data_IF_849201396224
#
_entry.id   IF_849201396224
#
_cell.length_a   1.000
_cell.length_b   1.000
_cell.length_c   1.000
_cell.angle_alpha   90.00
_cell.angle_beta   90.00
_cell.angle_gamma   90.00
#
_symmetry.space_group_name_H-M   'P 1'
#
loop_
_entity.id
_entity.type
_entity.pdbx_description
1 polymer ?
#
# COMPACT_ATOMS: atom_id res chain seq x y z
N UNK A 1 -7.79 39.95 17.28
CA UNK A 1 -7.34 38.51 17.96
C UNK A 1 -8.58 37.50 17.47
N UNK A 2 -8.45 37.03 16.45
CA UNK A 2 -9.17 35.96 15.61
C UNK A 2 -8.49 34.77 16.09
N UNK A 3 -9.50 34.25 16.46
CA UNK A 3 -9.49 32.81 17.20
C UNK A 3 -8.62 32.16 16.17
N UNK A 4 -7.76 31.19 16.11
CA UNK A 4 -6.98 30.04 15.62
C UNK A 4 -7.95 28.98 14.96
N UNK A 5 -8.37 28.80 13.94
CA UNK A 5 -9.22 27.90 13.34
C UNK A 5 -8.10 26.85 13.10
N UNK A 6 -7.95 25.57 14.17
CA UNK A 6 -6.97 24.48 14.11
C UNK A 6 -7.65 24.15 12.90
N UNK A 7 -6.66 23.70 11.65
CA UNK A 7 -7.46 22.14 11.37
C UNK A 7 -7.38 21.01 12.09
N UNK A 8 -8.82 20.61 12.16
CA UNK A 8 -8.84 19.37 12.91
C UNK A 8 -7.84 17.89 11.59
N UNK A 9 -7.39 17.16 12.90
CA UNK A 9 -6.42 15.95 12.41
C UNK A 9 -7.47 15.29 11.52
N UNK A 10 -7.57 14.83 10.45
CA UNK A 10 -8.16 14.07 9.29
C UNK A 10 -8.20 12.72 9.61
N UNK A 11 -8.73 11.91 10.49
CA UNK A 11 -8.28 10.71 11.07
C UNK A 11 -9.32 9.75 9.86
N UNK A 12 -10.06 10.10 9.55
CA UNK A 12 -11.12 9.49 8.25
C UNK A 12 -9.81 9.46 7.09
N UNK A 13 -9.20 9.79 7.11
CA UNK A 13 -7.94 9.88 5.68
C UNK A 13 -6.67 8.90 6.05
N UNK A 14 -7.06 8.09 6.79
CA UNK A 14 -6.01 7.04 7.79
C UNK A 14 -6.35 5.34 7.87
N UNK A 15 -5.53 4.49 7.43
CA UNK A 15 -6.23 2.91 7.70
C UNK A 15 -7.11 2.62 8.80
N UNK A 16 -6.94 3.85 9.80
CA UNK A 16 -7.95 3.84 11.26
C UNK A 16 -9.69 3.91 10.69
N UNK A 17 -9.57 4.64 9.65
CA UNK A 17 -11.20 4.33 8.77
C UNK A 17 -11.66 3.16 8.28
N UNK A 18 -10.54 2.63 7.54
CA UNK A 18 -10.56 1.56 6.31
C UNK A 18 -10.71 0.29 7.35
N UNK A 19 -10.39 -0.15 8.56
CA UNK A 19 -10.55 -1.28 9.63
C UNK A 19 -11.87 -1.13 9.60
N UNK A 20 -13.03 -0.58 10.09
CA UNK A 20 -14.21 -0.73 9.76
C UNK A 20 -15.07 -0.90 8.86
N UNK A 21 -14.69 -0.58 7.47
CA UNK A 21 -15.38 -0.83 6.24
C UNK A 21 -15.09 -1.80 5.49
N UNK A 22 -15.57 -2.75 5.93
CA UNK A 22 -16.42 -4.00 5.23
C UNK A 22 -14.78 -4.86 4.61
N UNK A 23 -14.47 -5.31 3.52
CA UNK A 23 -13.45 -5.80 2.82
C UNK A 23 -11.95 -4.68 2.67
N UNK A 24 -12.17 -3.39 3.06
CA UNK A 24 -11.17 -2.66 3.27
C UNK A 24 -9.96 -3.04 4.26
N UNK A 25 -10.76 -3.65 5.50
CA UNK A 25 -10.53 -4.12 7.08
C UNK A 25 -9.81 -5.19 6.98
N UNK A 26 -9.84 -5.89 6.32
CA UNK A 26 -9.37 -7.63 6.64
C UNK A 26 -7.86 -7.78 6.82
N UNK A 27 -7.16 -6.91 6.43
CA UNK A 27 -5.86 -6.60 6.52
C UNK A 27 -5.26 -5.67 7.05
N UNK A 28 -4.39 -5.02 7.88
CA UNK A 28 -3.42 -4.05 8.07
C UNK A 28 -2.42 -4.09 7.54
N UNK A 29 -2.39 -2.94 6.16
CA UNK A 29 -1.06 -2.23 6.04
C UNK A 29 -0.96 -1.01 5.98
N UNK A 30 0.08 -0.09 7.22
CA UNK A 30 0.01 0.68 7.54
C UNK A 30 -0.04 2.01 6.61
N UNK A 31 0.88 1.56 5.45
CA UNK A 31 1.29 3.04 4.18
C UNK A 31 -0.22 2.62 3.01
N UNK A 32 -1.29 1.50 3.45
CA UNK A 32 -2.16 1.72 2.92
C UNK A 32 -3.24 3.06 2.65
N UNK A 33 -3.12 4.00 1.88
CA UNK A 33 -3.94 4.93 1.48
C UNK A 33 -5.35 4.77 1.69
N UNK A 34 -5.74 6.04 1.98
CA UNK A 34 -7.68 5.86 2.25
C UNK A 34 -8.55 5.69 1.53
N UNK A 35 -9.70 4.87 2.22
CA UNK A 35 -10.44 4.62 0.95
C UNK A 35 -11.44 5.84 0.89
N UNK A 36 -11.38 6.88 1.50
CA UNK A 36 -12.49 8.04 1.32
C UNK A 36 -12.02 9.03 0.47
N UNK A 37 -10.17 8.91 0.36
CA UNK A 37 -9.33 9.99 -0.76
C UNK A 37 -10.23 9.22 -1.93
N UNK A 38 -10.12 8.09 -2.41
CA UNK A 38 -10.25 7.02 -3.60
C UNK A 38 -11.76 7.40 -4.22
N UNK A 39 -13.04 6.89 -2.72
CA UNK A 39 -13.95 7.69 -3.47
C UNK A 39 -14.71 8.83 -3.53
N UNK A 40 -13.51 9.78 -3.19
CA UNK A 40 -13.63 11.24 -3.87
C UNK A 40 -13.27 11.28 -5.01
N UNK A 41 -12.18 10.50 -5.76
CA UNK A 41 -11.88 10.43 -7.12
C UNK A 41 -12.68 9.70 -8.00
N UNK A 42 -13.21 8.63 -7.70
CA UNK A 42 -13.60 7.48 -8.62
C UNK A 42 -15.05 8.03 -8.25
N UNK A 43 -15.73 8.76 -7.22
CA UNK A 43 -17.59 9.20 -7.43
C UNK A 43 -17.90 10.27 -8.94
N UNK A 44 -16.60 11.15 -8.77
CA UNK A 44 -16.08 11.92 -9.96
C UNK A 44 -16.39 11.34 -11.65
N UNK A 45 -16.20 10.20 -11.35
CA UNK A 45 -15.91 9.08 -12.33
C UNK A 45 -17.37 8.71 -13.31
N UNK A 46 -17.50 8.56 -13.95
CA UNK A 46 -18.77 7.56 -15.28
C UNK A 46 -18.09 6.13 -15.27
N UNK A 47 -19.50 5.94 -15.33
CA UNK A 47 -19.73 4.26 -15.19
C UNK A 47 -18.93 3.57 -15.90
N UNK A 48 -18.47 4.11 -17.67
CA UNK A 48 -18.03 3.63 -18.63
C UNK A 48 -16.28 3.79 -18.68
N UNK A 49 -15.91 4.03 -17.13
CA UNK A 49 -14.43 4.49 -17.14
C UNK A 49 -13.54 3.06 -16.74
N UNK A 50 -12.18 2.59 -17.60
CA UNK A 50 -11.49 1.76 -17.05
C UNK A 50 -10.29 2.69 -16.26
N UNK A 51 -10.46 2.23 -15.03
CA UNK A 51 -9.31 2.40 -13.94
C UNK A 51 -8.21 1.53 -13.79
N UNK A 52 -6.69 1.61 -13.94
CA UNK A 52 -5.92 1.21 -13.65
C UNK A 52 -5.59 1.37 -12.43
N UNK A 53 -4.83 1.21 -11.64
CA UNK A 53 -4.29 1.22 -10.32
C UNK A 53 -2.42 0.47 -10.29
N UNK A 54 -1.45 1.31 -10.71
CA UNK A 54 -0.32 0.27 -11.42
C UNK A 54 0.32 -0.12 -9.69
N UNK A 55 0.19 0.51 -8.48
CA UNK A 55 0.65 -0.02 -7.22
C UNK A 55 -0.48 -0.19 -6.21
N UNK A 56 -0.81 -1.22 -6.63
CA UNK A 56 -2.25 -1.37 -5.90
C UNK A 56 -2.38 -1.96 -4.42
N UNK A 57 -1.13 -2.38 -3.98
CA UNK A 57 -0.96 -2.43 -2.81
C UNK A 57 -2.02 -3.45 -2.24
N UNK A 58 -3.11 -3.15 -1.35
CA UNK A 58 -4.01 -3.86 -0.70
C UNK A 58 -5.02 -4.08 -1.27
N UNK A 59 -5.12 -3.24 -2.88
CA UNK A 59 -6.37 -3.29 -4.07
C UNK A 59 -7.09 -2.49 -3.19
N UNK A 60 -7.25 -1.40 -2.60
CA UNK A 60 -8.20 0.01 -2.20
C UNK A 60 -8.60 0.74 -3.61
N UNK A 61 -7.70 0.46 -4.45
CA UNK A 61 -8.51 1.47 -5.55
C UNK A 61 -9.50 0.28 -6.10
N UNK A 62 -8.94 -1.15 -6.51
CA UNK A 62 -9.67 -2.03 -7.27
C UNK A 62 -10.96 -2.27 -6.22
N UNK A 63 -11.04 -2.14 -4.96
CA UNK A 63 -12.36 -2.41 -4.29
C UNK A 63 -13.19 -1.57 -4.60
N UNK A 64 -13.25 -0.36 -4.62
CA UNK A 64 -13.17 0.96 -4.37
C UNK A 64 -14.26 1.12 -5.69
N UNK A 65 -13.19 0.93 -6.97
CA UNK A 65 -13.89 0.88 -8.32
C UNK A 65 -14.93 -0.58 -8.52
N UNK A 66 -14.83 -1.71 -7.86
CA UNK A 66 -15.89 -2.43 -7.81
C UNK A 66 -17.29 -1.88 -7.17
N UNK A 67 -16.73 -1.51 -6.04
CA UNK A 67 -18.14 -1.43 -5.04
C UNK A 67 -18.83 0.01 -5.80
N UNK A 68 -18.16 0.39 -7.08
CA UNK A 68 -18.77 1.67 -7.94
C UNK A 68 -19.41 0.91 -8.77
N UNK A 69 -19.08 -0.18 -9.53
CA UNK A 69 -19.45 -0.79 -10.60
C UNK A 69 -18.93 -0.64 -11.51
N UNK A 70 -17.30 -0.44 -11.63
CA UNK A 70 -16.48 0.37 -12.43
C UNK A 70 -15.82 -1.04 -12.36
N UNK A 71 -14.92 -1.30 -13.92
CA UNK A 71 -13.84 -1.85 -14.23
C UNK A 71 -12.12 -2.01 -13.70
N UNK A 72 -11.71 -2.43 -12.94
CA UNK A 72 -10.39 -1.90 -12.52
C UNK A 72 -9.23 -2.97 -12.66
N UNK A 73 -8.46 -2.81 -13.15
CA UNK A 73 -7.19 -3.73 -13.46
C UNK A 73 -5.88 -3.18 -12.51
N UNK A 74 -5.26 -3.89 -11.68
CA UNK A 74 -4.68 -3.16 -10.60
C UNK A 74 -3.28 -4.45 -10.35
N UNK A 75 -2.13 -3.22 -10.34
CA UNK A 75 -0.53 -4.23 -10.73
C UNK A 75 -0.08 -4.47 -9.57
N UNK A 76 0.69 -4.90 -9.05
CA UNK A 76 1.51 -5.45 -7.71
C UNK A 76 2.71 -6.63 -8.05
N UNK A 77 3.75 -6.05 -7.52
CA UNK A 77 5.05 -7.31 -7.95
C UNK A 77 5.07 -8.34 -6.45
N UNK A 78 4.07 -7.65 -5.17
CA UNK A 78 4.09 -8.36 -4.17
C UNK A 78 3.59 -9.86 -4.30
N UNK A 79 3.67 -11.01 -4.10
CA UNK A 79 2.78 -12.15 -4.35
C UNK A 79 1.81 -12.24 -3.50
N UNK A 80 1.97 -11.97 -2.13
CA UNK A 80 0.52 -12.21 -0.96
C UNK A 80 -0.16 -10.83 -1.39
N UNK A 81 0.22 -9.92 -1.56
CA UNK A 81 -0.83 -8.41 -2.02
C UNK A 81 -1.72 -8.95 -2.93
N UNK A 82 -0.68 -9.31 -4.17
CA UNK A 82 -1.63 -9.72 -5.58
C UNK A 82 -2.74 -11.00 -5.18
N UNK A 83 -2.30 -11.74 -4.08
CA UNK A 83 -3.52 -12.92 -3.73
C UNK A 83 -4.31 -12.28 -2.86
N UNK A 84 -4.06 -11.45 -2.06
CA UNK A 84 -4.47 -10.91 -0.98
C UNK A 84 -5.88 -9.65 -1.79
N UNK A 85 -5.37 -8.89 -2.56
CA UNK A 85 -5.90 -8.29 -3.15
C UNK A 85 -7.73 -8.93 -4.59
N UNK A 86 -6.79 -10.19 -4.72
CA UNK A 86 -7.82 -10.60 -5.39
C UNK A 86 -8.93 -11.69 -4.92
N UNK A 87 -8.85 -11.77 -3.55
CA UNK A 87 -9.60 -12.62 -2.45
C UNK A 87 -9.98 -11.42 -2.22
N UNK A 88 -9.79 -10.50 -1.97
CA UNK A 88 -10.98 -8.92 -1.76
C UNK A 88 -11.89 -8.34 -2.70
N UNK A 89 -11.53 -8.73 -4.23
CA UNK A 89 -12.04 -8.48 -5.18
C UNK A 89 -13.06 -9.27 -5.32
N UNK A 90 -12.96 -10.61 -5.16
CA UNK A 90 -13.91 -11.40 -5.49
C UNK A 90 -14.91 -11.62 -5.16
N UNK A 91 -16.22 -12.19 -5.82
CA UNK A 91 -17.56 -12.54 -5.37
C UNK A 91 -17.79 -13.60 -5.21
N UNK A 92 -18.36 -14.03 -3.64
CA UNK A 92 -18.15 -15.43 -3.13
C UNK A 92 -19.67 -15.84 -3.18
N UNK A 93 -20.16 -17.15 -3.72
CA UNK A 93 -21.01 -17.60 -3.79
C UNK A 93 -21.32 -18.54 -2.73
N UNK A 94 -23.19 -18.48 -2.45
CA UNK A 94 -23.81 -18.65 -1.07
C UNK A 94 -22.95 -20.31 -0.73
N UNK A 95 -23.08 -20.99 -1.50
CA UNK A 95 -22.79 -22.65 -1.78
C UNK A 95 -21.05 -22.38 -1.46
N UNK A 96 -20.09 -21.54 -1.92
CA UNK A 96 -18.80 -22.24 -1.50
C UNK A 96 -18.86 -21.09 -0.23
N UNK A 97 -18.99 -20.70 0.25
CA UNK A 97 -18.95 -20.14 1.86
C UNK A 97 -19.48 -21.02 2.69
N UNK A 98 -21.01 -21.92 2.14
CA UNK A 98 -21.24 -23.02 3.20
C UNK A 98 -20.16 -24.27 2.61
N UNK A 99 -19.73 -24.60 2.01
CA UNK A 99 -18.18 -25.50 1.99
C UNK A 99 -17.10 -25.24 2.71
N UNK A 100 -16.89 -24.13 3.23
CA UNK A 100 -16.07 -23.35 3.62
C UNK A 100 -16.50 -23.66 5.04
N UNK A 101 -17.34 -23.32 5.40
CA UNK A 101 -17.91 -23.58 6.70
C UNK A 101 -17.35 -25.22 7.83
N UNK A 102 -17.81 -26.22 6.60
CA UNK A 102 -17.52 -27.40 6.71
C UNK A 102 -16.40 -28.09 6.92
N UNK A 103 -15.62 -27.15 5.97
CA UNK A 103 -14.21 -27.54 5.91
C UNK A 103 -13.20 -26.69 6.89
N UNK A 104 -13.55 -26.38 7.43
CA UNK A 104 -13.11 -25.23 8.73
C UNK A 104 -13.57 -25.87 10.11
N UNK A 105 -14.86 -26.26 10.44
CA UNK A 105 -14.97 -27.26 10.70
C UNK A 105 -14.16 -28.40 11.40
N UNK A 106 -13.67 -29.11 10.32
CA UNK A 106 -12.62 -29.99 10.21
C UNK A 106 -11.14 -29.98 10.61
N UNK A 107 -10.34 -28.69 9.54
CA UNK A 107 -9.89 -27.51 10.35
C UNK A 107 -9.33 -27.48 11.70
N UNK A 108 -10.72 -27.42 12.44
CA UNK A 108 -10.73 -27.23 13.69
C UNK A 108 -10.45 -28.29 14.51
N UNK A 109 -11.17 -29.26 14.35
CA UNK A 109 -11.59 -30.78 14.63
C UNK A 109 -9.76 -31.55 14.48
N UNK A 110 -9.15 -30.96 13.55
CA UNK A 110 -8.10 -31.67 13.39
C UNK A 110 -6.56 -30.61 14.20
N UNK A 111 -6.62 -29.13 14.51
CA UNK A 111 -6.01 -28.37 15.29
C UNK A 111 -5.80 -29.10 16.30
N UNK A 112 -7.11 -29.60 17.17
CA UNK A 112 -6.89 -30.17 18.26
C UNK A 112 -6.34 -31.01 18.44
N UNK A 113 -6.43 -31.90 17.51
CA UNK A 113 -5.39 -33.10 17.65
C UNK A 113 -3.87 -32.82 17.04
N UNK A 114 -3.11 -32.17 16.43
CA UNK A 114 -2.11 -31.52 16.22
C UNK A 114 -1.31 -30.88 17.10
N UNK A 115 -2.44 -29.94 18.01
CA UNK A 115 -1.09 -29.05 18.90
C UNK A 115 -0.09 -29.58 19.86
N UNK A 116 0.12 -30.94 20.44
CA UNK A 116 1.16 -31.38 20.45
C UNK A 116 2.37 -32.04 19.70
N UNK A 117 2.10 -32.23 18.51
CA UNK A 117 3.17 -32.52 17.13
C UNK A 117 3.79 -31.38 17.13
N UNK A 118 5.26 -31.98 16.58
CA UNK A 118 5.59 -31.22 16.02
C UNK A 118 5.15 -30.41 14.35
N UNK A 119 5.00 -29.13 14.72
CA UNK A 119 4.40 -28.24 13.61
C UNK A 119 5.61 -27.45 12.86
N UNK A 120 5.33 -27.34 11.67
CA UNK A 120 6.00 -26.57 11.20
C UNK A 120 5.50 -25.09 11.46
N UNK A 121 6.91 -23.98 11.71
CA UNK A 121 6.73 -22.71 12.26
C UNK A 121 7.95 -22.59 11.15
N UNK A 122 7.23 -20.52 11.26
CA UNK A 122 8.48 -20.02 9.96
C UNK A 122 9.48 -19.87 10.42
N UNK A 123 10.51 -19.22 9.60
CA UNK A 123 11.87 -19.27 9.68
C UNK A 123 12.14 -17.20 10.19
N UNK A 124 11.11 -16.56 11.38
CA UNK A 124 11.38 -15.58 11.64
C UNK A 124 12.01 -15.40 12.82
N UNK A 125 13.28 -14.58 12.29
CA UNK A 125 14.26 -14.01 13.55
C UNK A 125 13.29 -14.10 14.50
N UNK A 126 14.24 -14.41 15.80
CA UNK A 126 13.26 -14.05 17.00
C UNK A 126 11.82 -14.18 17.02
N UNK A 127 11.33 -15.20 16.54
CA UNK A 127 9.88 -15.52 16.51
C UNK A 127 9.52 -15.67 17.93
N UNK A 128 9.87 -15.67 18.97
CA UNK A 128 9.37 -15.81 20.35
C UNK A 128 9.09 -14.42 20.85
N UNK A 129 9.89 -13.21 19.93
CA UNK A 129 9.16 -11.71 20.27
C UNK A 129 8.20 -11.46 19.89
N UNK A 130 7.41 -11.90 19.08
CA UNK A 130 6.39 -11.88 18.44
C UNK A 130 5.16 -12.76 19.43
N UNK A 131 5.49 -14.05 19.63
CA UNK A 131 4.39 -14.95 19.84
C UNK A 131 4.82 -15.99 21.08
N UNK A 132 4.43 -15.90 21.93
CA UNK A 132 4.77 -16.83 23.21
C UNK A 132 4.68 -18.33 22.34
N UNK A 133 5.71 -19.38 23.48
CA UNK A 133 5.82 -20.68 22.67
C UNK A 133 5.10 -21.65 22.66
N UNK A 134 3.80 -21.22 23.80
CA UNK A 134 2.62 -21.49 23.58
C UNK A 134 1.35 -21.87 22.74
N UNK A 135 1.50 -20.87 22.46
CA UNK A 135 0.68 -19.55 21.39
C UNK A 135 1.10 -20.14 19.66
N UNK A 136 2.49 -20.23 19.76
CA UNK A 136 3.53 -20.95 18.50
C UNK A 136 3.04 -22.15 18.25
N UNK A 137 2.73 -23.24 19.54
CA UNK A 137 2.48 -24.74 19.11
C UNK A 137 0.88 -24.73 18.73
N UNK A 138 -0.05 -23.68 19.01
CA UNK A 138 -1.52 -23.63 18.72
C UNK A 138 -1.26 -23.18 17.13
N UNK A 139 -0.77 -22.44 16.51
CA UNK A 139 -0.43 -21.35 15.67
C UNK A 139 -0.09 -22.34 14.22
N UNK A 140 1.07 -23.18 14.75
CA UNK A 140 1.50 -24.10 13.61
C UNK A 140 0.65 -25.13 13.62
N UNK A 141 -0.02 -25.53 14.62
CA UNK A 141 -0.86 -27.26 14.05
C UNK A 141 -2.34 -26.80 13.60
N UNK A 142 -2.78 -24.96 13.80
CA UNK A 142 -4.01 -24.72 12.89
C UNK A 142 -3.59 -24.51 11.51
N UNK A 143 -2.67 -23.77 11.08
CA UNK A 143 -1.94 -23.93 9.74
C UNK A 143 -1.82 -25.08 9.58
N UNK A 144 -0.77 -26.34 9.73
CA UNK A 144 -0.99 -27.08 9.54
C UNK A 144 -2.88 -27.92 8.79
N UNK A 145 -3.38 -28.02 10.27
CA UNK A 145 -4.58 -28.28 10.06
C UNK A 145 -5.67 -27.64 8.23
N UNK A 146 -5.32 -26.05 8.22
CA UNK A 146 -5.16 -25.41 7.14
C UNK A 146 -4.73 -25.56 5.88
N UNK A 147 -3.34 -26.09 5.92
CA UNK A 147 -3.09 -26.54 4.56
C UNK A 147 -3.75 -28.44 4.35
N UNK A 148 -3.57 -29.32 4.94
CA UNK A 148 -4.08 -30.26 5.09
C UNK A 148 -5.42 -30.55 4.35
N UNK A 149 -6.71 -29.58 4.64
CA UNK A 149 -8.05 -29.63 4.24
C UNK A 149 -8.39 -28.93 3.00
N UNK A 150 -7.52 -27.79 3.31
CA UNK A 150 -7.99 -26.78 2.21
C UNK A 150 -6.54 -25.84 1.13
N UNK A 151 -5.26 -26.68 1.46
CA UNK A 151 -4.16 -26.14 0.23
C UNK A 151 -3.60 -25.29 0.74
N UNK A 152 -2.53 -24.72 1.04
CA UNK A 152 -1.60 -23.54 0.74
C UNK A 152 -2.59 -22.79 -0.26
N UNK A 153 -2.45 -21.20 -0.13
CA UNK A 153 -3.39 -20.19 -0.04
C UNK A 153 -2.86 -20.18 -1.63
N UNK A 154 -4.35 -19.75 -2.40
CA UNK A 154 -3.99 -19.80 -3.96
C UNK A 154 -5.00 -18.61 -4.24
N UNK A 155 -4.86 -18.32 -5.51
CA UNK A 155 -5.59 -16.73 -6.50
C UNK A 155 -7.12 -17.83 -6.32
N UNK A 156 -7.58 -16.85 -6.49
CA UNK A 156 -9.34 -17.19 -6.69
C UNK A 156 -10.43 -18.30 -6.06
N UNK A 157 -9.56 -18.78 -5.36
CA UNK A 157 -10.54 -19.80 -4.43
C UNK A 157 -11.09 -19.47 -3.16
N UNK A 158 -12.19 -20.23 -2.59
CA UNK A 158 -12.78 -19.43 -1.30
C UNK A 158 -12.19 -19.76 -0.33
N UNK A 159 -11.24 -20.98 -0.35
CA UNK A 159 -10.47 -20.93 0.80
C UNK A 159 -9.45 -19.77 1.47
N UNK A 160 -9.54 -19.23 0.55
CA UNK A 160 -8.74 -17.53 0.45
C UNK A 160 -9.43 -16.68 1.73
N UNK A 161 -10.51 -17.03 2.14
CA UNK A 161 -11.73 -16.54 3.57
C UNK A 161 -10.88 -17.23 4.54
N UNK A 162 -10.53 -18.09 4.53
CA UNK A 162 -9.89 -18.72 5.92
C UNK A 162 -8.37 -18.29 5.67
N UNK A 163 -7.92 -18.36 5.09
CA UNK A 163 -6.29 -17.92 4.97
C UNK A 163 -6.01 -16.25 5.36
N UNK A 164 -7.30 -15.64 4.80
CA UNK A 164 -7.12 -14.34 5.41
C UNK A 164 -7.51 -14.27 7.05
N UNK A 165 -8.66 -15.10 7.49
CA UNK A 165 -8.24 -15.09 8.72
C UNK A 165 -7.87 -15.43 9.89
N UNK A 166 -6.58 -16.53 8.93
CA UNK A 166 -5.79 -16.98 9.89
C UNK A 166 -4.75 -16.18 9.96
N UNK A 167 -4.58 -14.92 9.03
CA UNK A 167 -3.31 -14.07 8.68
C UNK A 167 -3.71 -12.82 10.00
N UNK A 168 -4.98 -12.73 9.77
CA UNK A 168 -5.44 -11.66 10.69
C UNK A 168 -5.38 -12.02 11.97
N UNK A 169 -5.85 -13.50 12.62
CA UNK A 169 -5.36 -14.32 14.07
C UNK A 169 -4.03 -13.84 14.28
N UNK A 170 -2.96 -14.39 13.13
CA UNK A 170 -1.80 -14.55 13.81
C UNK A 170 -1.16 -13.13 13.97
N UNK A 171 -1.68 -11.81 13.71
CA UNK A 171 -1.36 -10.62 14.31
C UNK A 171 -2.05 -10.24 15.28
N UNK A 172 -3.20 -10.68 15.20
CA UNK A 172 -4.05 -9.83 16.94
C UNK A 172 -3.63 -10.73 17.88
N UNK A 173 -2.47 -12.18 17.82
CA UNK A 173 -1.94 -12.89 18.65
C UNK A 173 -0.65 -12.43 18.91
N UNK A 174 -0.26 -11.85 18.11
CA UNK A 174 1.17 -11.02 18.34
C UNK A 174 1.59 -10.03 19.04
N UNK A 175 2.55 -10.26 19.84
CA UNK A 175 3.09 -8.44 20.43
C UNK A 175 3.23 -7.79 19.06
N UNK A 176 2.95 -7.50 18.30
CA UNK A 176 3.21 -6.36 17.26
C UNK A 176 2.59 -5.47 18.08
N UNK A 177 2.85 -3.72 17.95
CA UNK A 177 2.47 -2.58 18.27
C UNK A 177 2.64 -2.11 16.64
N UNK A 178 1.67 -1.39 16.74
CA UNK A 178 1.80 -0.16 15.37
C UNK A 178 1.55 1.33 15.77
N UNK A 179 1.76 1.60 17.03
CA UNK A 179 2.16 2.94 17.17
C UNK A 179 3.24 4.01 16.99
N UNK A 180 3.80 3.56 15.46
CA UNK A 180 5.42 4.05 15.23
C UNK A 180 4.79 3.68 13.14
N UNK A 181 5.42 4.78 12.87
CA UNK A 181 5.43 4.61 11.03
C UNK A 181 6.14 2.86 10.61
N UNK A 182 6.66 2.36 11.24
CA UNK A 182 7.38 0.92 11.36
C UNK A 182 6.74 0.24 12.60
N UNK A 183 6.79 -1.11 12.07
CA UNK A 183 6.23 -2.04 13.03
C UNK A 183 7.14 -2.23 14.32
N UNK A 184 6.47 -2.10 15.42
CA UNK A 184 7.19 -2.33 16.81
C UNK A 184 6.28 -3.28 17.78
N UNK A 185 6.78 -3.74 18.90
CA UNK A 185 6.75 -4.81 20.43
C UNK A 185 6.44 -4.17 21.49
N UNK A 186 5.13 -5.03 21.46
CA UNK A 186 4.53 -4.65 22.97
C UNK A 186 5.79 -5.66 23.91
N UNK A 187 5.93 -4.87 25.41
CA UNK A 187 7.22 -5.52 26.25
C UNK A 187 6.88 -6.90 26.69
N UNK A 188 5.68 -6.87 26.64
CA UNK A 188 5.17 -8.50 26.69
C UNK A 188 4.79 -9.22 25.99
N UNK A 189 4.72 -11.05 26.05
CA UNK A 189 4.00 -11.68 25.29
C UNK A 189 3.29 -12.48 25.68
N UNK A 190 1.79 -11.97 25.42
CA UNK A 190 0.74 -12.33 25.57
C UNK A 190 0.18 -14.34 25.00
N UNK A 191 0.33 -15.12 26.20
CA UNK A 191 -0.49 -16.65 25.86
C UNK A 191 -1.71 -16.64 25.53
N UNK A 192 -1.56 -17.44 24.59
CA UNK A 192 -3.03 -18.21 24.16
C UNK A 192 -3.37 -19.22 23.94
N UNK A 193 -4.27 -20.10 24.46
CA UNK A 193 -4.44 -21.05 24.48
C UNK A 193 -5.61 -21.77 23.47
N UNK A 194 -5.37 -22.73 23.17
CA UNK A 194 -6.00 -23.64 22.08
C UNK A 194 -7.73 -22.93 21.84
N UNK A 195 -8.18 -22.80 23.28
CA UNK A 195 -9.80 -22.63 22.82
C UNK A 195 -10.27 -21.27 22.43
N UNK A 196 -9.07 -20.61 23.21
CA UNK A 196 -8.83 -18.61 22.80
C UNK A 196 -8.57 -18.02 21.02
N UNK A 197 -7.92 -19.26 20.50
CA UNK A 197 -7.49 -19.54 19.69
C UNK A 197 -8.60 -19.48 18.59
N UNK A 198 -9.21 -20.50 19.05
CA UNK A 198 -10.02 -21.19 18.06
C UNK A 198 -11.60 -20.10 18.12
N UNK A 199 -12.10 -19.91 19.27
CA UNK A 199 -12.77 -18.69 19.16
C UNK A 199 -12.17 -17.69 18.74
N UNK A 200 -11.58 -16.96 18.89
CA UNK A 200 -10.59 -15.67 17.91
C UNK A 200 -11.10 -15.94 16.57
N UNK A 201 -10.45 -16.96 16.16
CA UNK A 201 -10.54 -17.71 15.07
C UNK A 201 -11.51 -17.62 13.79
N UNK A 202 -12.65 -17.97 14.50
CA UNK A 202 -14.10 -18.50 14.37
C UNK A 202 -14.52 -16.85 14.06
N UNK A 203 -14.17 -15.95 15.34
CA UNK A 203 -15.19 -14.33 15.48
C UNK A 203 -14.57 -13.79 14.03
N UNK A 204 -13.08 -14.09 13.87
CA UNK A 204 -12.42 -13.14 12.89
C UNK A 204 -13.27 -14.18 11.14
N UNK A 205 -13.54 -15.12 11.02
CA UNK A 205 -13.90 -15.56 9.95
C UNK A 205 -14.98 -15.51 9.86
N UNK A 206 -15.97 -15.62 10.51
CA UNK A 206 -17.39 -14.36 10.54
C UNK A 206 -17.26 -13.27 10.33
N UNK A 207 -16.56 -12.40 10.76
CA UNK A 207 -16.52 -11.09 10.35
C UNK A 207 -16.19 -11.32 8.97
N UNK A 208 -14.57 -11.74 8.57
CA UNK A 208 -14.75 -11.59 6.99
C UNK A 208 -15.62 -12.29 6.45
N UNK A 209 -16.05 -12.89 6.35
CA UNK A 209 -17.56 -13.81 5.74
C UNK A 209 -18.47 -12.97 5.29
N UNK A 210 -19.04 -12.55 6.38
CA UNK A 210 -20.00 -11.00 6.62
C UNK A 210 -19.75 -10.30 5.43
N UNK A 211 -18.53 -9.74 5.24
CA UNK A 211 -18.33 -8.51 4.37
C UNK A 211 -17.43 -9.20 3.23
N UNK A 212 -17.86 -10.41 2.80
CA UNK A 212 -17.19 -10.88 1.60
C UNK A 212 -18.62 -11.03 0.75
N UNK A 213 -19.90 -11.48 2.06
CA UNK A 213 -21.41 -11.63 1.26
C UNK A 213 -21.98 -10.32 0.41
N UNK A 214 -21.36 -9.26 0.71
CA UNK A 214 -22.03 -8.48 -0.01
C UNK A 214 -21.49 -8.31 -1.49
N UNK A 215 -22.32 -8.44 -2.49
CA UNK A 215 -21.72 -8.73 -3.74
C UNK A 215 -20.87 -7.11 -4.36
N UNK A 216 -20.11 -7.11 -5.08
CA UNK A 216 -19.53 -6.03 -5.70
C UNK A 216 -20.17 -5.84 -6.72
N UNK A 217 -21.06 -4.83 -7.09
CA UNK A 217 -21.43 -4.38 -8.75
C UNK A 217 -20.44 -4.85 -9.83
N UNK A 218 -19.51 -4.23 -9.61
CA UNK A 218 -18.33 -4.07 -10.42
C UNK A 218 -16.82 -5.11 -10.70
N UNK A 219 -16.16 -4.88 -11.05
CA UNK A 219 -15.03 -6.09 -11.54
C UNK A 219 -13.89 -5.81 -11.39
N UNK A 220 -12.75 -5.87 -9.97
CA UNK A 220 -11.33 -5.85 -10.22
C UNK A 220 -10.72 -6.76 -10.42
N UNK A 221 -9.51 -6.92 -10.46
CA UNK A 221 -8.39 -8.49 -10.37
C UNK A 221 -7.27 -7.35 -10.26
N UNK A 222 -5.75 -8.05 -9.61
CA UNK A 222 -4.58 -7.79 -9.32
C UNK A 222 -3.76 -8.53 -9.99
N UNK A 223 -3.36 -8.17 -10.53
CA UNK A 223 -2.09 -8.93 -11.77
C UNK A 223 -0.62 -8.52 -11.27
N UNK A 224 -0.09 -9.85 -11.45
CA UNK A 224 1.65 -9.89 -11.33
C UNK A 224 2.20 -9.25 -12.14
N UNK A 225 2.78 -7.53 -12.14
CA UNK A 225 3.16 -6.85 -13.01
C UNK A 225 4.08 -5.88 -12.46
N UNK A 226 5.00 -5.39 -12.68
CA UNK A 226 6.32 -4.33 -12.18
C UNK A 226 5.81 -3.21 -13.04
N UNK A 227 5.19 -2.03 -11.96
CA UNK A 227 5.03 -0.78 -12.66
C UNK A 227 5.90 -0.35 -13.50
N UNK A 228 6.79 -0.58 -13.39
CA UNK A 228 7.91 -0.23 -14.54
C UNK A 228 7.87 -0.82 -16.01
N UNK A 229 7.11 -1.95 -16.17
CA UNK A 229 6.83 -2.47 -17.37
C UNK A 229 5.36 -2.85 -17.21
N UNK A 230 4.38 -1.76 -17.50
CA UNK A 230 3.01 -2.11 -17.33
C UNK A 230 2.47 -3.68 -18.26
N UNK A 231 1.69 -4.61 -18.00
CA UNK A 231 1.54 -5.01 -19.10
C UNK A 231 0.51 -4.61 -19.60
N UNK A 232 0.31 -5.36 -20.96
CA UNK A 232 -0.71 -5.27 -21.94
C UNK A 232 -1.94 -5.70 -21.10
N UNK A 233 -3.08 -5.99 -20.43
CA UNK A 233 -3.94 -6.92 -20.37
C UNK A 233 -5.27 -6.24 -21.25
N UNK A 234 -5.49 -7.73 -22.45
CA UNK A 234 -6.61 -7.90 -23.10
C UNK A 234 -6.55 -6.85 -24.42
N UNK A 235 -5.61 -6.06 -24.47
CA UNK A 235 -5.47 -4.53 -25.66
C UNK A 235 -5.98 -3.69 -24.78
N UNK A 236 -6.38 -3.60 -23.51
CA UNK A 236 -7.29 -2.31 -22.79
C UNK A 236 -6.12 -1.21 -22.71
N UNK A 237 -6.87 0.02 -22.60
CA UNK A 237 -6.62 1.18 -22.58
C UNK A 237 -7.19 1.63 -21.42
N UNK A 238 -6.04 2.37 -20.75
CA UNK A 238 -7.53 2.73 -19.57
C UNK A 238 -8.06 4.08 -19.49
N UNK A 239 -9.13 4.96 -19.01
CA UNK A 239 -9.43 6.17 -19.22
C UNK A 239 -8.58 6.90 -17.58
N UNK A 240 -8.12 6.11 -16.71
CA UNK A 240 -8.31 6.86 -15.43
C UNK A 240 -6.73 6.11 -14.88
N UNK A 241 -6.35 6.29 -14.15
CA UNK A 241 -4.99 6.37 -13.35
C UNK A 241 -5.46 6.58 -12.16
N UNK A 242 -6.02 5.50 -11.07
CA UNK A 242 -5.73 6.33 -9.40
C UNK A 242 -4.88 5.28 -8.77
N UNK A 243 -3.89 5.81 -7.86
CA UNK A 243 -2.94 4.78 -7.39
C UNK A 243 -2.32 5.94 -6.19
N UNK A 244 -1.23 5.09 -5.32
CA UNK A 244 -0.62 5.70 -4.24
C UNK A 244 0.42 4.86 -4.17
N UNK A 245 1.41 5.44 -5.35
CA UNK A 245 3.05 4.57 -5.44
C UNK A 245 3.57 4.55 -3.90
N UNK A 246 4.61 3.63 -3.64
CA UNK A 246 5.75 3.91 -2.43
C UNK A 246 6.11 5.42 -2.60
N UNK A 247 6.13 5.86 -1.32
CA UNK A 247 6.35 7.29 -1.06
C UNK A 247 8.07 7.45 -0.82
N UNK A 248 9.05 8.48 -1.16
CA UNK A 248 10.46 8.34 -0.93
C UNK A 248 10.70 8.58 0.35
N UNK A 249 10.64 7.50 1.35
CA UNK A 249 10.91 7.78 2.54
C UNK A 249 11.16 6.39 3.45
N UNK A 250 11.26 5.83 2.66
CA UNK A 250 12.87 4.48 3.19
C UNK A 250 11.59 3.27 3.65
N UNK A 251 9.73 3.49 3.78
CA UNK A 251 9.37 2.70 4.00
C UNK A 251 9.40 1.08 3.18
N UNK A 252 9.54 0.04 3.98
CA UNK A 252 9.94 -1.10 2.96
C UNK A 252 8.63 -1.86 3.37
N UNK A 253 7.45 -1.57 2.50
CA UNK A 253 6.29 -2.51 2.38
C UNK A 253 6.39 -4.26 2.63
N UNK A 254 7.54 -4.87 2.16
CA UNK A 254 7.95 -6.35 2.36
C UNK A 254 8.41 -6.06 3.38
N UNK A 255 8.62 -5.80 4.17
CA UNK A 255 9.65 -5.49 5.80
C UNK A 255 8.01 -6.06 6.63
N UNK A 256 7.17 -4.89 6.73
CA UNK A 256 5.65 -4.55 7.02
C UNK A 256 4.53 -6.00 6.94
N UNK A 257 4.77 -6.61 5.57
CA UNK A 257 4.14 -7.50 5.10
C UNK A 257 5.08 -9.12 5.80
N UNK A 258 6.16 -9.24 6.22
CA UNK A 258 6.38 -10.66 6.57
C UNK A 258 6.10 -11.27 7.27
N UNK A 259 5.22 -10.77 8.48
CA UNK A 259 4.86 -11.85 9.22
C UNK A 259 3.55 -12.71 8.54
N UNK A 260 2.74 -12.35 7.35
CA UNK A 260 1.69 -12.16 6.93
C UNK A 260 2.59 -13.47 5.97
N UNK A 261 3.63 -13.03 4.94
CA UNK A 261 4.08 -13.78 4.01
C UNK A 261 4.72 -15.04 4.87
N UNK A 262 5.61 -14.77 5.51
CA UNK A 262 5.83 -16.47 6.10
C UNK A 262 4.93 -17.25 6.64
N UNK A 263 4.06 -16.55 7.00
CA UNK A 263 3.08 -17.93 7.54
C UNK A 263 2.34 -18.01 6.80
N UNK A 264 2.29 -18.01 5.21
CA UNK A 264 1.64 -18.26 4.20
C UNK A 264 2.42 -18.79 3.08
N UNK A 265 3.79 -18.67 3.49
CA UNK A 265 4.78 -19.35 2.66
C UNK A 265 5.13 -18.67 1.42
N UNK A 266 4.54 -17.01 0.77
CA UNK A 266 4.62 -16.32 -0.32
C UNK A 266 6.22 -15.95 0.08
N UNK A 267 6.56 -15.89 1.28
CA UNK A 267 8.34 -16.20 1.40
C UNK A 267 8.90 -16.92 2.37
N UNK A 268 9.87 -18.02 2.19
CA UNK A 268 10.29 -18.88 2.97
C UNK A 268 11.88 -18.05 3.26
N UNK A 269 12.36 -16.99 2.86
CA UNK A 269 13.54 -16.62 3.01
C UNK A 269 14.19 -15.63 3.52
N UNK A 270 14.78 -14.97 4.37
CA UNK A 270 15.12 -13.45 4.20
C UNK A 270 15.53 -12.69 2.90
N UNK A 271 16.55 -13.72 2.48
CA UNK A 271 16.54 -13.05 0.94
C UNK A 271 15.85 -12.83 -0.28
N UNK A 272 14.84 -13.57 -0.13
CA UNK A 272 13.96 -13.36 -1.13
C UNK A 272 12.96 -12.16 -0.79
N UNK A 273 12.84 -11.94 0.49
CA UNK A 273 12.86 -10.23 1.17
C UNK A 273 13.20 -9.72 0.71
N UNK A 274 14.41 -9.57 0.65
CA UNK A 274 15.21 -8.22 0.06
C UNK A 274 15.53 -8.04 -1.47
N UNK A 275 15.26 -9.22 -2.22
CA UNK A 275 14.93 -9.11 -3.97
C UNK A 275 13.86 -8.57 -3.61
N UNK A 276 12.55 -9.37 -3.51
CA UNK A 276 11.44 -8.32 -3.67
C UNK A 276 11.65 -6.55 -3.33
N UNK A 277 12.35 -6.60 -1.85
CA UNK A 277 12.64 -5.28 -1.55
C UNK A 277 13.08 -4.03 -2.77
N UNK A 278 14.03 -5.23 -3.24
CA UNK A 278 14.62 -4.15 -4.60
C UNK A 278 14.30 -4.20 -5.70
N UNK A 279 13.26 -5.10 -5.91
CA UNK A 279 12.28 -4.65 -7.40
C UNK A 279 11.30 -4.01 -6.76
N UNK A 280 10.95 -3.10 -5.44
CA UNK A 280 10.17 -2.33 -5.36
C UNK A 280 10.70 -0.87 -6.23
N UNK A 281 10.03 0.20 -5.91
CA UNK A 281 10.40 1.09 -6.55
C UNK A 281 11.10 1.76 -5.18
N UNK A 282 12.62 2.68 -5.84
CA UNK A 282 13.53 2.72 -4.86
C UNK A 282 14.28 1.93 -4.49
N UNK A 283 13.36 0.69 -3.95
CA UNK A 283 14.26 -0.19 -2.92
C UNK A 283 14.93 0.29 -1.52
N UNK A 284 14.44 -0.42 -0.93
CA UNK A 284 15.26 0.62 0.28
C UNK A 284 15.88 0.04 1.32
N UNK A 285 15.55 -1.64 1.40
CA UNK A 285 15.80 -2.29 2.72
C UNK A 285 16.44 -3.86 2.13
N UNK A 286 17.14 -4.42 3.37
CA UNK A 286 17.88 -5.64 2.88
C UNK A 286 18.92 -5.35 1.70
N UNK A 287 18.66 -5.96 0.43
CA UNK A 287 20.36 -6.43 -0.25
C UNK A 287 20.25 -4.93 -0.89
N UNK A 288 19.27 -3.97 -1.37
CA UNK A 288 18.53 -3.34 -1.36
C UNK A 288 19.88 -1.92 -1.20
N UNK A 289 20.12 -1.87 0.17
CA UNK A 289 21.28 -0.68 0.53
C UNK A 289 22.33 -1.32 0.33
N UNK A 290 22.97 -2.38 -0.07
CA UNK A 290 24.45 -2.48 -0.70
C UNK A 290 24.43 -2.16 -2.06
N UNK A 291 23.41 -2.34 -3.06
CA UNK A 291 23.23 -2.43 -3.94
C UNK A 291 22.89 -0.77 -4.49
N UNK A 292 22.64 -0.06 -3.90
CA UNK A 292 22.09 1.52 -3.88
C UNK A 292 23.68 2.19 -3.77
N UNK A 293 24.53 1.93 -3.06
CA UNK A 293 25.59 2.09 -3.03
C UNK A 293 26.30 2.44 -3.79
N UNK A 294 26.81 1.48 -5.18
CA UNK A 294 26.88 1.23 -6.49
C UNK A 294 25.97 1.58 -7.42
N UNK A 295 24.69 1.92 -6.95
CA UNK A 295 23.88 2.23 -8.35
C UNK A 295 24.17 3.68 -8.90
N UNK A 296 23.86 3.73 -10.34
CA UNK A 296 23.79 4.73 -11.41
C UNK A 296 22.86 4.89 -12.06
N UNK A 297 22.55 5.62 -12.40
CA UNK A 297 21.22 6.00 -13.35
C UNK A 297 22.17 5.73 -14.90
N UNK A 298 20.99 5.06 -15.52
CA UNK A 298 21.44 4.38 -17.18
C UNK A 298 19.71 4.38 -17.50
N UNK A 299 20.33 4.97 -19.20
CA UNK A 299 19.56 4.84 -20.38
C UNK A 299 17.84 5.67 -20.49
N UNK A 300 18.32 6.91 -19.51
CA UNK A 300 16.91 7.80 -18.94
C UNK A 300 17.46 9.48 -18.72
N UNK A 301 16.59 10.18 -20.06
CA UNK A 301 16.96 11.45 -19.17
C UNK A 301 16.19 11.90 -18.37
N UNK A 302 16.69 12.07 -17.23
CA UNK A 302 15.87 12.80 -16.07
C UNK A 302 15.76 14.29 -16.02
N UNK A 303 14.73 15.19 -15.39
CA UNK A 303 14.84 16.26 -15.30
C UNK A 303 15.82 16.81 -14.41
N UNK A 304 16.10 18.04 -14.90
CA UNK A 304 17.57 18.62 -13.83
C UNK A 304 17.16 19.35 -12.46
N UNK A 305 16.13 19.37 -12.31
CA UNK A 305 15.43 19.99 -10.86
C UNK A 305 15.39 18.46 -10.26
N UNK A 306 15.51 17.31 -9.96
CA UNK A 306 16.48 16.00 -9.73
C UNK A 306 18.11 15.83 -9.31
N UNK A 307 18.67 16.08 -10.39
CA UNK A 307 19.84 16.22 -10.17
C UNK A 307 20.18 17.55 -8.80
N UNK A 308 19.59 18.62 -9.22
CA UNK A 308 20.22 19.92 -8.03
C UNK A 308 19.50 18.97 -6.70
N UNK A 309 18.24 18.73 -6.25
CA UNK A 309 17.77 18.11 -4.51
C UNK A 309 19.10 16.77 -4.52
N UNK A 310 19.31 15.77 -5.01
CA UNK A 310 20.26 15.13 -5.26
C UNK A 310 21.64 15.15 -4.90
N UNK A 311 22.03 16.37 -5.48
CA UNK A 311 23.40 16.91 -5.31
C UNK A 311 23.34 17.64 -3.90
N UNK A 312 22.21 18.18 -3.59
CA UNK A 312 22.52 19.04 -2.13
C UNK A 312 21.94 18.23 -1.11
N UNK A 313 21.95 17.10 -1.11
CA UNK A 313 21.51 15.84 -0.23
C UNK A 313 23.15 15.00 -0.14
N UNK A 314 23.42 14.84 -1.12
CA UNK A 314 25.38 14.59 -1.56
C UNK A 314 26.30 15.23 -0.52
N UNK A 315 26.04 16.62 -0.68
CA UNK A 315 26.67 17.69 -0.08
C UNK A 315 26.43 18.21 1.37
N UNK A 316 25.38 17.11 1.87
CA UNK A 316 25.17 16.90 3.17
C UNK A 316 26.70 16.54 4.25
N UNK A 317 26.99 16.80 5.11
CA UNK A 317 28.14 16.37 6.66
C UNK A 317 27.46 15.51 6.95
N UNK A 318 26.66 14.60 6.42
CA UNK A 318 26.03 13.29 7.17
C UNK A 318 26.65 11.85 6.31
N UNK A 319 26.94 11.12 7.54
CA UNK A 319 27.27 9.88 7.24
C UNK A 319 26.90 8.71 6.15
N UNK A 320 25.71 9.18 5.99
CA UNK A 320 24.68 8.54 4.76
C UNK A 320 24.53 9.33 3.74
N UNK A 321 24.90 10.30 3.33
CA UNK A 321 24.67 11.24 2.18
C UNK A 321 24.55 10.41 0.45
N UNK A 322 25.60 10.31 0.63
CA UNK A 322 25.48 9.28 -0.87
C UNK A 322 24.54 8.59 -1.05
N UNK A 323 24.28 6.99 0.07
CA UNK A 323 23.21 6.01 -0.05
C UNK A 323 21.77 7.08 0.15
N UNK A 324 21.11 8.00 0.90
CA UNK A 324 20.25 8.92 0.72
C UNK A 324 20.73 9.72 -0.75
N UNK A 325 21.29 10.09 -1.28
CA UNK A 325 21.36 10.82 -2.58
C UNK A 325 21.25 9.12 -4.01
N UNK A 326 21.40 8.67 -3.97
CA UNK A 326 21.42 7.32 -4.46
C UNK A 326 20.42 6.82 -4.64
N UNK A 327 19.22 6.53 -3.33
CA UNK A 327 18.11 6.31 -2.91
C UNK A 327 16.98 7.50 -3.75
N UNK A 328 17.16 8.99 -3.17
CA UNK A 328 16.29 9.48 -4.10
C UNK A 328 16.05 9.48 -5.83
N UNK A 329 17.40 9.35 -6.03
CA UNK A 329 18.09 9.15 -7.26
C UNK A 329 17.10 8.35 -8.16
N UNK A 330 17.37 7.04 -7.55
CA UNK A 330 16.75 5.93 -8.10
C UNK A 330 15.04 5.65 -8.34
N UNK A 331 14.48 6.35 -6.89
CA UNK A 331 13.45 6.58 -6.61
C UNK A 331 12.31 7.12 -7.68
N UNK A 332 13.08 8.31 -8.13
CA UNK A 332 12.54 9.01 -9.32
C UNK A 332 13.10 8.73 -10.95
N UNK A 333 14.05 7.89 -10.79
CA UNK A 333 14.86 7.42 -12.08
C UNK A 333 13.79 5.79 -12.21
N UNK A 334 13.01 5.19 -11.27
CA UNK A 334 12.06 4.07 -11.56
C UNK A 334 10.50 4.83 -11.64
N UNK A 335 10.28 5.74 -11.41
CA UNK A 335 8.97 6.62 -11.20
C UNK A 335 8.87 6.74 -12.84
N UNK A 336 9.75 8.11 -13.11
CA UNK A 336 10.34 8.33 -14.63
C UNK A 336 10.15 7.26 -15.33
N UNK A 337 10.38 5.90 -15.42
CA UNK A 337 10.44 5.01 -15.77
C UNK A 337 8.85 4.81 -16.37
N UNK A 338 8.42 4.79 -14.84
CA UNK A 338 7.08 3.96 -15.03
C UNK A 338 6.15 4.79 -15.91
N UNK A 339 6.16 6.19 -15.33
CA UNK A 339 4.83 7.54 -16.21
C UNK A 339 5.71 7.19 -18.11
N UNK A 340 7.40 7.15 -18.48
CA UNK A 340 7.61 6.43 -19.83
C UNK A 340 6.56 5.55 -20.51
N UNK A 341 6.60 4.57 -19.82
CA UNK A 341 6.26 3.06 -19.79
C UNK A 341 4.74 2.96 -20.14
N UNK A 342 3.84 3.86 -19.12
CA UNK A 342 2.53 3.66 -19.12
C UNK A 342 1.87 4.08 -20.13
N UNK A 343 2.63 5.20 -21.06
CA UNK A 343 1.87 5.92 -21.90
C UNK A 343 1.16 4.95 -23.02
N UNK A 344 1.76 3.78 -23.56
CA UNK A 344 0.86 2.73 -24.69
C UNK A 344 -0.32 2.54 -23.90
N UNK A 345 -0.38 2.36 -22.69
CA UNK A 345 -1.76 2.06 -21.64
C UNK A 345 -2.87 2.87 -21.90
N UNK A 346 -2.41 4.34 -22.11
CA UNK A 346 -3.59 5.32 -21.55
C UNK A 346 -4.32 5.94 -22.95
N UNK A 347 -5.52 5.72 -22.86
CA UNK A 347 -6.52 6.37 -23.99
C UNK A 347 -5.77 7.91 -23.48
N UNK A 348 -6.25 8.28 -24.99
CA UNK A 348 -6.33 9.93 -25.51
C UNK A 348 -7.01 10.65 -24.41
N UNK A 349 -6.90 11.68 -24.11
CA UNK A 349 -7.19 12.31 -22.79
C UNK A 349 -7.46 11.61 -21.58
N UNK A 350 -6.66 10.66 -20.92
CA UNK A 350 -6.48 9.47 -19.99
C UNK A 350 -6.07 10.55 -18.66
N UNK A 351 -6.99 10.63 -17.57
CA UNK A 351 -6.71 11.26 -16.35
C UNK A 351 -5.71 10.21 -15.29
N UNK A 352 -4.70 11.35 -15.18
CA UNK A 352 -3.85 10.85 -13.91
C UNK A 352 -4.10 11.39 -12.37
N UNK A 353 -4.00 10.33 -11.22
CA UNK A 353 -4.49 11.20 -10.26
C UNK A 353 -3.13 10.21 -9.11
N UNK A 354 -2.20 11.07 -9.04
CA UNK A 354 -1.21 10.06 -8.03
C UNK A 354 -1.44 10.48 -7.00
N UNK A 355 -1.48 9.90 -5.61
CA UNK A 355 -1.20 10.11 -4.18
C UNK A 355 -0.24 9.83 -3.89
N UNK A 356 0.66 11.21 -3.73
CA UNK A 356 2.23 11.01 -2.89
C UNK A 356 2.27 11.88 -2.14
N UNK A 357 3.24 11.11 -0.98
CA UNK A 357 3.50 12.11 0.19
C UNK A 357 4.89 12.67 -0.10
N UNK A 358 5.07 14.29 0.59
CA UNK A 358 6.79 14.72 -0.21
C UNK A 358 7.50 14.18 1.25
N UNK A 359 9.18 14.37 1.54
CA UNK A 359 9.69 13.75 2.45
C UNK A 359 11.03 14.80 2.77
N UNK A 360 12.12 14.45 3.65
CA UNK A 360 12.56 15.41 3.56
C UNK A 360 14.19 14.60 4.00
N UNK A 361 15.56 14.34 4.00
CA UNK A 361 16.31 13.81 3.85
C UNK A 361 17.55 15.21 4.36
N UNK A 362 18.25 14.74 6.11
CA UNK A 362 19.16 15.78 6.39
C UNK A 362 18.81 16.84 6.20
N UNK A 363 17.48 17.26 6.02
CA UNK A 363 17.27 18.84 6.13
C UNK A 363 16.65 19.52 4.68
N UNK A 364 17.06 18.41 3.76
CA UNK A 364 16.64 19.06 2.63
C UNK A 364 15.62 18.11 2.43
N UNK A 365 14.76 19.22 1.61
CA UNK A 365 12.96 19.20 1.57
C UNK A 365 13.10 18.43 -0.15
N UNK A 366 12.23 17.12 -0.23
CA UNK A 366 12.06 16.56 -1.29
C UNK A 366 10.66 16.83 -1.54
N UNK A 367 10.77 17.62 -2.37
CA UNK A 367 9.04 17.96 -3.05
C UNK A 367 8.99 17.04 -4.17
N UNK A 368 8.11 15.90 -3.72
CA UNK A 368 8.02 14.92 -4.49
C UNK A 368 6.85 14.85 -6.10
N UNK A 369 5.46 16.39 -5.07
CA UNK A 369 4.97 16.55 -6.19
C UNK A 369 5.77 17.45 -7.52
N UNK A 370 6.52 18.63 -6.99
CA UNK A 370 6.93 19.17 -8.47
C UNK A 370 8.13 17.93 -9.11
N UNK A 371 8.63 17.34 -8.42
CA UNK A 371 9.77 16.47 -9.48
C UNK A 371 9.15 15.17 -10.05
N UNK A 372 7.38 14.62 -9.87
CA UNK A 372 6.63 13.77 -10.69
C UNK A 372 6.05 14.98 -11.59
N UNK A 373 5.82 16.26 -11.18
CA UNK A 373 5.27 17.14 -12.64
C UNK A 373 6.19 17.27 -13.18
N UNK A 374 7.55 17.93 -13.28
CA UNK A 374 8.52 18.01 -14.13
C UNK A 374 9.08 16.74 -15.10
N UNK A 375 9.18 15.43 -14.64
CA UNK A 375 8.78 14.07 -14.75
C UNK A 375 7.84 14.07 -15.96
N UNK A 376 6.36 14.25 -15.29
CA UNK A 376 5.14 14.01 -16.38
C UNK A 376 5.56 15.19 -17.91
N UNK A 377 5.94 15.92 -17.36
CA UNK A 377 6.15 17.28 -18.32
C UNK A 377 6.62 16.86 -19.45
N UNK A 378 8.35 16.52 -18.78
CA UNK A 378 9.37 16.12 -19.93
C UNK A 378 8.61 14.41 -20.71
N UNK A 379 7.72 14.08 -20.32
CA UNK A 379 7.52 12.95 -20.98
C UNK A 379 6.29 13.45 -21.97
N UNK A 380 5.59 14.28 -21.97
CA UNK A 380 4.65 15.16 -23.14
C UNK A 380 3.29 14.90 -22.30
N UNK A 381 3.43 14.75 -20.66
CA UNK A 381 1.87 14.79 -20.69
C UNK A 381 1.22 16.89 -20.38
N UNK A 382 -0.10 16.74 -20.12
CA UNK A 382 -0.63 18.00 -20.53
C UNK A 382 -1.51 18.39 -19.08
N UNK A 383 -2.36 19.38 -18.76
CA UNK A 383 -2.79 19.86 -18.02
C UNK A 383 -2.01 19.31 -16.20
N UNK A 384 -0.86 19.62 -16.16
CA UNK A 384 -0.29 18.68 -15.19
C UNK A 384 -0.41 19.86 -13.76
N UNK A 385 -0.90 19.34 -12.79
CA UNK A 385 -0.44 19.89 -11.45
C UNK A 385 -0.67 19.30 -10.17
N UNK A 386 -0.79 19.94 -8.71
CA UNK A 386 -1.20 18.98 -7.78
C UNK A 386 -2.36 19.67 -6.99
N UNK A 387 -2.73 19.38 -5.71
CA UNK A 387 -3.51 19.45 -4.94
C UNK A 387 -3.34 18.54 -3.44
N UNK A 388 -3.35 19.57 -2.39
CA UNK A 388 -3.18 19.24 -1.08
C UNK A 388 -4.06 18.16 -0.67
N UNK A 389 -3.95 17.30 0.22
CA UNK A 389 -5.03 16.31 0.06
C UNK A 389 -5.01 16.37 1.80
N UNK A 390 -3.87 16.35 2.59
CA UNK A 390 -3.42 16.78 4.09
C UNK A 390 -2.28 16.96 4.68
N UNK A 391 -2.45 17.32 5.75
CA UNK A 391 -0.51 16.68 6.41
C UNK A 391 -0.84 16.07 7.28
N UNK A 392 0.32 15.22 7.26
CA UNK A 392 1.64 14.05 7.82
C UNK A 392 1.56 13.98 9.49
N UNK A 393 1.75 13.25 10.09
CA UNK A 393 1.51 12.92 10.98
C UNK A 393 3.18 13.26 12.46
N UNK A 394 3.66 13.22 11.22
CA UNK A 394 5.28 12.76 11.60
C UNK A 394 6.48 14.35 11.28
N UNK A 395 6.09 14.71 10.68
CA UNK A 395 6.78 16.29 10.99
C UNK A 395 6.07 17.69 10.15
N UNK A 396 5.75 18.95 10.40
CA UNK A 396 5.06 19.74 10.10
C UNK A 396 5.68 20.04 8.86
N UNK A 397 6.45 19.94 8.25
CA UNK A 397 6.85 20.42 6.79
C UNK A 397 6.22 18.76 6.08
N UNK A 398 5.61 18.06 6.65
CA UNK A 398 5.32 17.18 5.65
C UNK A 398 3.93 16.58 5.68
N UNK A 399 3.39 16.64 3.86
CA UNK A 399 2.03 16.68 3.47
C UNK A 399 1.81 15.49 2.84
N UNK A 400 0.55 15.39 1.88
CA UNK A 400 0.32 14.12 0.70
C UNK A 400 -0.58 15.27 0.14
N UNK A 401 -0.26 14.60 -1.09
CA UNK A 401 -0.70 15.96 -2.44
C UNK A 401 -1.35 14.59 -3.62
N UNK A 402 -2.33 15.04 -4.34
CA UNK A 402 -2.78 14.42 -5.41
C UNK A 402 -2.01 14.96 -6.46
N UNK A 403 -1.37 14.55 -7.23
CA UNK A 403 -0.68 14.73 -8.60
C UNK A 403 -1.47 14.32 -9.80
N UNK A 404 -1.93 15.32 -9.98
CA UNK A 404 -2.41 15.22 -11.74
C UNK A 404 -2.15 15.21 -12.75
N UNK A 405 -2.39 14.54 -13.92
CA UNK A 405 -2.07 15.06 -15.22
C UNK A 405 -2.66 14.35 -16.47
N UNK A 406 -3.18 14.93 -17.41
CA UNK A 406 -3.67 14.31 -18.88
C UNK A 406 -2.82 13.44 -19.80
N UNK A 407 -3.12 12.92 -20.36
CA UNK A 407 -2.80 12.41 -21.71
C UNK A 407 -2.76 13.08 -22.76
N UNK A 408 -2.19 13.10 -23.52
CA UNK A 408 -2.83 14.04 -24.92
C UNK A 408 -4.27 14.98 -24.66
N UNK A 409 -4.34 15.49 -23.67
CA UNK A 409 -5.28 16.67 -23.69
C UNK A 409 -5.43 18.06 -23.78
N UNK A 410 -6.17 18.63 -25.05
CA UNK A 410 -5.52 20.14 -25.27
C UNK A 410 -6.91 20.86 -24.32
N UNK A 411 -7.88 20.13 -24.06
CA UNK A 411 -8.78 21.07 -23.30
C UNK A 411 -8.05 21.15 -22.13
N UNK A 412 -8.58 22.30 -21.13
CA UNK A 412 -7.68 22.43 -19.96
C UNK A 412 -8.63 21.43 -19.05
N UNK A 413 -7.89 20.91 -18.32
CA UNK A 413 -8.51 20.13 -17.06
C UNK A 413 -7.60 20.21 -16.01
N UNK A 414 -9.02 20.53 -14.65
CA UNK A 414 -8.67 20.95 -13.25
C UNK A 414 -9.38 20.12 -12.23
N UNK A 415 -9.21 19.06 -11.71
CA UNK A 415 -9.92 17.92 -11.13
C UNK A 415 -11.06 18.70 -10.07
N UNK A 416 -12.30 18.65 -10.27
CA UNK A 416 -13.73 18.48 -8.78
C UNK A 416 -13.36 18.31 -7.74
N UNK A 417 -12.67 17.23 -7.87
CA UNK A 417 -12.36 16.31 -6.48
C UNK A 417 -11.16 17.52 -5.48
N UNK A 418 -11.33 17.33 -4.07
CA UNK A 418 -11.06 17.91 -3.13
C UNK A 418 -11.09 19.58 -2.84
N UNK A 419 -12.81 20.30 -4.14
CA UNK A 419 -13.13 21.92 -3.93
C UNK A 419 -13.64 21.56 -2.54
N UNK A 420 -14.08 21.28 -1.14
CA UNK A 420 -14.22 21.56 -0.47
C UNK A 420 -14.21 22.78 0.50
N UNK A 421 -14.96 23.29 1.42
CA UNK A 421 -14.24 24.35 2.47
C UNK A 421 -13.39 23.97 3.27
N UNK A 422 -13.47 22.57 3.48
CA UNK A 422 -12.25 21.62 4.29
C UNK A 422 -10.81 21.95 3.89
N UNK A 423 -10.62 21.49 2.48
CA UNK A 423 -9.84 21.50 1.57
C UNK A 423 -9.26 22.96 1.19
N UNK A 424 -10.21 23.68 1.13
CA UNK A 424 -9.66 24.87 0.70
C UNK A 424 -8.85 26.04 1.95
N UNK A 425 -9.56 25.32 3.52
CA UNK A 425 -8.42 25.95 4.65
C UNK A 425 -7.40 25.05 4.65
N UNK A 426 -7.37 23.70 4.70
CA UNK A 426 -6.05 22.94 4.22
C UNK A 426 -5.26 23.95 3.57
N UNK A 427 -5.34 24.36 2.09
CA UNK A 427 -4.56 24.97 0.96
C UNK A 427 -4.34 26.24 1.69
N UNK A 428 -5.01 27.24 2.75
CA UNK A 428 -4.57 28.38 2.80
C UNK A 428 -4.06 28.13 4.12
N UNK A 429 -4.21 27.41 4.89
CA UNK A 429 -3.35 27.11 5.96
C UNK A 429 -1.33 26.78 5.52
N UNK A 430 -1.20 25.91 4.40
CA UNK A 430 -0.41 25.47 3.51
C UNK A 430 0.56 27.13 3.23
N UNK A 431 -0.69 28.03 2.45
CA UNK A 431 0.22 29.06 2.23
C UNK A 431 0.90 30.30 3.54
N UNK A 432 -0.32 29.74 4.52
CA UNK A 432 -0.01 30.45 5.72
C UNK A 432 1.56 30.36 6.50
N UNK A 433 1.99 28.95 6.22
CA UNK A 433 3.12 28.75 6.88
C UNK A 433 4.50 28.28 5.90
N UNK A 434 4.31 28.54 4.21
CA UNK A 434 5.04 29.00 3.98
C UNK A 434 5.44 30.57 3.55
N UNK A 435 4.22 31.09 4.05
CA UNK A 435 4.90 32.60 3.99
C UNK A 435 5.25 32.48 5.39
N UNK A 436 4.89 32.12 6.76
CA UNK A 436 5.59 32.16 7.81
C UNK A 436 7.39 31.84 7.87
N UNK A 437 7.78 30.85 7.00
CA UNK A 437 8.88 30.55 6.45
C UNK A 437 10.15 31.21 5.69
N UNK A 438 8.99 32.53 5.57
CA UNK A 438 9.66 33.44 4.42
C UNK A 438 10.02 34.64 5.49
N UNK A 439 10.48 34.66 6.76
CA UNK A 439 11.09 35.74 7.28
C UNK A 439 11.90 36.37 6.28
N UNK A 440 11.82 37.50 6.33
CA UNK A 440 13.08 38.37 5.27
C UNK A 440 14.10 38.59 6.40
N UNK A 441 15.35 37.82 5.95
CA UNK A 441 16.85 38.04 6.00
C UNK A 441 16.86 39.47 6.48
N UNK A 442 17.05 39.64 7.74
CA UNK A 442 17.47 40.87 8.34
C UNK A 442 18.78 41.64 7.74
N UNK A 443 18.02 42.75 7.04
CA UNK A 443 19.16 43.89 6.19
C UNK A 443 19.47 44.44 7.74
#
# INVERSE_FOLDING_TARGET
MMDMMKVKQRSDYTFKYNAKLGRHGWLRLTPAYSVKLVEEIIDSLSEDSLILDPFSGTATTGLVAAERGILAHCFDINPFLIWLGNAKCRNYASSEIKNLRISVDKVLDECKRLVNEDNWLPDIHNITRWWSAHTLSVLGALRRALVNQLGEPKDNHVSSLAWVSFCRLVIETSSAAFNHVSMSFQDEVTSFDIKQIESLYIDILEAVIRSASVPLPGFASVYSVDAREPASIDNIQYSHIVTSPPYPNRISYIRELRPYMYWTQFLDTAREAGELDWKAIGGTWGVATSRLQNWEPSGIALPESLRMVVSEILYTNEKNALLMANYVWKYFHDMHLHFQNLRPRLKKGAVLSYIVGNSSFYGVQVHTEILLEDSLRSLGFTNIGHKIVRKRNSKKELFEYCVYATWQEASRFEPEYFRSRDHQAVQLQFLLECNANLEPTRL
#
